data_IF_963469652599
#
_entry.id   IF_963469652599
#
_cell.length_a   1.000
_cell.length_b   1.000
_cell.length_c   1.000
_cell.angle_alpha   90.00
_cell.angle_beta   90.00
_cell.angle_gamma   90.00
#
_symmetry.space_group_name_H-M   'P 1'
#
loop_
_entity.id
_entity.type
_entity.pdbx_description
1 polymer ?
#
# COMPACT_ATOMS: atom_id res chain seq x y z
N UNK A 1 -0.76 -8.81 -7.13
CA UNK A 1 0.36 -9.06 -8.02
C UNK A 1 0.00 -8.44 -9.57
N UNK A 2 -1.08 -8.93 -10.01
CA UNK A 2 -1.47 -9.12 -11.41
C UNK A 2 -1.86 -7.59 -11.63
N UNK A 3 -2.53 -7.10 -11.09
CA UNK A 3 -2.82 -5.53 -11.28
C UNK A 3 -1.86 -4.54 -11.08
N UNK A 4 -1.18 -5.03 -10.00
CA UNK A 4 0.49 -4.23 -10.15
C UNK A 4 1.29 -4.61 -11.51
N UNK A 5 1.85 -5.67 -11.72
CA UNK A 5 2.54 -5.93 -13.19
C UNK A 5 2.05 -5.14 -14.45
N UNK A 6 0.43 -5.04 -14.32
CA UNK A 6 -0.39 -4.41 -15.45
C UNK A 6 -0.16 -2.87 -15.42
N UNK A 7 0.04 -2.35 -14.09
CA UNK A 7 0.33 -0.94 -13.64
C UNK A 7 1.53 -0.48 -14.31
N UNK A 8 2.25 -1.45 -13.75
CA UNK A 8 3.93 -1.02 -14.24
C UNK A 8 4.06 -0.66 -15.98
N UNK A 9 3.66 -1.57 -16.68
CA UNK A 9 3.47 -1.66 -18.16
C UNK A 9 2.55 -0.53 -18.67
N UNK A 10 1.65 -0.07 -17.82
CA UNK A 10 0.86 0.86 -18.73
C UNK A 10 1.15 2.66 -18.42
N UNK A 11 1.91 2.62 -17.22
CA UNK A 11 2.78 3.89 -16.81
C UNK A 11 3.82 4.44 -17.66
N UNK A 12 4.50 2.76 -18.17
CA UNK A 12 5.40 2.75 -19.17
C UNK A 12 4.89 3.14 -20.55
N UNK A 13 3.78 2.78 -21.06
CA UNK A 13 3.13 3.01 -22.39
C UNK A 13 3.56 3.75 -23.16
N UNK A 14 3.96 5.43 -23.17
CA UNK A 14 4.76 5.99 -24.09
C UNK A 14 6.06 6.23 -24.09
N UNK A 15 6.24 4.63 -25.43
CA UNK A 15 7.99 4.34 -25.03
C UNK A 15 9.04 5.33 -25.61
N UNK A 16 8.44 6.36 -26.61
CA UNK A 16 9.41 7.57 -26.79
C UNK A 16 9.34 8.44 -25.88
N UNK A 17 8.98 8.45 -24.61
CA UNK A 17 9.12 9.53 -23.71
C UNK A 17 9.84 9.17 -22.65
N UNK A 18 11.25 9.52 -22.38
CA UNK A 18 11.85 9.54 -20.94
C UNK A 18 11.24 9.23 -19.76
N UNK A 19 10.47 10.04 -19.42
CA UNK A 19 9.36 10.84 -18.18
C UNK A 19 8.50 9.73 -18.36
N UNK A 20 8.08 8.89 -18.93
CA UNK A 20 7.12 7.74 -18.81
C UNK A 20 7.85 6.51 -18.62
N UNK A 21 8.80 6.25 -19.32
CA UNK A 21 9.76 5.07 -18.59
C UNK A 21 10.39 5.38 -17.62
N UNK A 22 11.04 6.62 -16.82
CA UNK A 22 11.30 6.53 -15.55
C UNK A 22 10.20 6.04 -14.20
N UNK A 23 9.63 6.41 -14.37
CA UNK A 23 8.34 6.58 -13.68
C UNK A 23 7.78 5.36 -14.20
N UNK A 24 7.73 4.75 -15.32
CA UNK A 24 7.55 3.07 -15.18
C UNK A 24 8.89 2.29 -14.10
N UNK A 25 10.05 2.46 -14.51
CA UNK A 25 11.01 2.08 -13.89
C UNK A 25 11.05 2.47 -12.34
N UNK A 26 10.83 3.55 -11.92
CA UNK A 26 10.41 4.00 -10.26
C UNK A 26 9.45 3.16 -10.02
N UNK A 27 8.22 3.18 -10.47
CA UNK A 27 7.22 2.32 -9.73
C UNK A 27 6.84 1.05 -9.84
N UNK A 28 7.80 0.44 -10.86
CA UNK A 28 8.26 -1.09 -10.83
C UNK A 28 8.82 -1.33 -9.42
N UNK A 29 10.17 -0.73 -9.05
CA UNK A 29 10.96 -0.72 -8.16
C UNK A 29 10.93 -0.83 -6.46
N UNK A 30 9.90 0.79 -6.86
CA UNK A 30 9.41 0.69 -5.23
C UNK A 30 7.86 -0.55 -4.89
N UNK A 31 7.33 -0.50 -6.55
CA UNK A 31 6.36 -1.61 -5.63
C UNK A 31 6.54 -2.99 -5.73
N UNK A 32 7.98 -3.45 -6.78
CA UNK A 32 8.12 -5.13 -5.91
C UNK A 32 8.83 -4.88 -4.39
N UNK A 33 9.79 -3.89 -4.37
CA UNK A 33 10.38 -4.04 -2.87
C UNK A 33 8.91 -3.75 -1.72
N UNK A 34 8.36 -3.09 -2.06
CA UNK A 34 7.05 -2.65 -1.31
C UNK A 34 6.45 -4.26 -1.17
N UNK A 35 6.04 -4.98 -2.16
CA UNK A 35 5.26 -6.40 -2.28
C UNK A 35 6.47 -7.17 -1.74
N UNK A 36 7.53 -7.02 -1.62
CA UNK A 36 8.56 -7.91 -0.63
C UNK A 36 7.79 -7.76 0.94
N UNK A 37 8.08 -6.37 1.17
CA UNK A 37 7.72 -6.11 2.12
C UNK A 37 6.25 -6.77 2.81
N UNK A 38 5.06 -6.63 2.25
CA UNK A 38 4.25 -6.76 2.27
C UNK A 38 4.22 -8.72 2.71
N UNK A 39 4.49 -9.05 1.34
CA UNK A 39 4.60 -10.38 1.22
C UNK A 39 5.61 -11.06 3.18
N UNK A 40 6.42 -10.84 3.14
CA UNK A 40 6.88 -10.73 4.20
C UNK A 40 6.20 -10.75 5.34
N UNK A 41 5.29 -9.61 5.50
CA UNK A 41 4.34 -9.69 7.02
C UNK A 41 3.56 -10.61 7.06
N UNK A 42 3.01 -11.29 5.60
CA UNK A 42 1.99 -12.43 5.23
C UNK A 42 2.32 -13.66 5.78
N UNK A 43 3.57 -13.72 5.06
CA UNK A 43 4.56 -14.76 5.45
C UNK A 43 4.41 -15.00 7.25
N UNK A 44 4.84 -14.42 7.62
CA UNK A 44 5.10 -14.34 9.11
C UNK A 44 3.76 -14.14 9.75
N UNK A 45 2.53 -13.88 9.15
CA UNK A 45 1.22 -14.04 10.00
C UNK A 45 0.82 -15.47 9.71
N UNK A 46 1.33 -16.17 8.61
CA UNK A 46 1.46 -17.56 8.15
C UNK A 46 1.71 -18.09 9.02
N UNK A 47 3.32 -18.28 9.35
CA UNK A 47 4.23 -19.12 10.25
C UNK A 47 3.49 -18.97 11.58
N UNK A 48 3.18 -18.00 11.69
CA UNK A 48 2.00 -17.98 13.35
C UNK A 48 0.93 -18.38 13.67
N UNK A 49 0.19 -18.80 12.58
CA UNK A 49 -1.23 -19.12 12.50
C UNK A 49 -1.19 -20.13 12.08
N UNK A 50 -0.39 -20.85 11.13
CA UNK A 50 -0.47 -22.18 10.22
C UNK A 50 -1.77 -22.05 9.56
N UNK A 51 -2.13 -21.03 9.02
CA UNK A 51 -3.26 -20.93 7.87
C UNK A 51 -3.48 -19.91 6.91
N UNK A 52 -3.99 -19.37 6.09
CA UNK A 52 -4.17 -18.55 4.88
C UNK A 52 -5.72 -17.94 5.19
N UNK A 53 -6.82 -18.48 5.92
CA UNK A 53 -7.62 -18.51 6.16
C UNK A 53 -8.06 -17.40 7.03
N UNK A 54 -8.32 -15.71 7.14
CA UNK A 54 -8.31 -14.95 7.61
C UNK A 54 -9.76 -15.02 9.07
N UNK A 55 -10.55 -15.56 8.99
CA UNK A 55 -11.27 -15.77 10.03
C UNK A 55 -10.69 -16.61 10.88
N UNK A 56 -10.36 -17.95 10.30
CA UNK A 56 -9.75 -18.75 11.23
C UNK A 56 -8.49 -18.24 11.84
N UNK A 57 -7.20 -17.35 11.28
CA UNK A 57 -6.60 -16.73 11.70
C UNK A 57 -6.69 -15.86 13.05
N UNK A 58 -7.85 -15.18 13.15
CA UNK A 58 -8.77 -13.99 13.95
C UNK A 58 -8.70 -14.93 15.53
N UNK A 59 -9.17 -16.29 15.14
CA UNK A 59 -9.50 -16.53 16.07
C UNK A 59 -8.03 -17.24 17.16
N UNK A 60 -7.20 -17.59 16.22
CA UNK A 60 -5.61 -18.16 16.53
C UNK A 60 -5.21 -16.62 17.11
N UNK A 61 -5.35 -15.16 16.96
CA UNK A 61 -4.35 -14.59 17.28
C UNK A 61 -5.19 -13.66 18.60
N UNK A 62 -6.38 -14.47 18.61
CA UNK A 62 -6.85 -13.45 19.94
C UNK A 62 -6.10 -14.10 21.26
N UNK A 63 -5.79 -13.36 21.94
CA UNK A 63 -5.15 -13.15 23.37
C UNK A 63 -3.46 -13.74 22.63
N UNK A 64 -2.98 -13.15 21.39
CA UNK A 64 -1.76 -13.09 20.67
C UNK A 64 -1.29 -11.41 20.93
N UNK A 65 -1.98 -10.38 21.15
CA UNK A 65 -1.75 -9.26 20.26
C UNK A 65 -0.41 -8.52 21.14
N UNK A 66 -0.02 -9.03 22.10
CA UNK A 66 1.50 -8.33 22.41
C UNK A 66 2.47 -9.20 21.93
N UNK A 67 2.38 -10.25 21.16
CA UNK A 67 3.62 -10.88 20.38
C UNK A 67 4.34 -10.05 19.58
N UNK A 68 5.38 -9.65 19.52
CA UNK A 68 6.28 -9.18 19.12
C UNK A 68 6.54 -9.64 17.72
N UNK A 69 6.62 -10.84 17.15
CA UNK A 69 6.55 -11.24 15.91
C UNK A 69 5.23 -10.56 15.28
N UNK A 70 3.86 -10.86 15.87
CA UNK A 70 2.41 -10.50 15.29
C UNK A 70 2.75 -8.81 14.97
N UNK A 71 2.90 -7.95 15.83
CA UNK A 71 3.23 -6.77 15.63
C UNK A 71 3.79 -6.80 14.38
N UNK A 72 5.23 -7.18 14.67
CA UNK A 72 6.21 -7.08 13.69
C UNK A 72 5.55 -7.07 11.78
N UNK A 73 4.49 -8.31 12.40
CA UNK A 73 4.02 -9.04 10.99
C UNK A 73 3.20 -7.89 10.27
N UNK A 74 2.50 -7.15 11.14
CA UNK A 74 1.54 -6.25 11.34
C UNK A 74 1.84 -5.01 10.77
N UNK A 75 3.00 -4.37 11.13
CA UNK A 75 4.03 -3.32 10.72
C UNK A 75 4.36 -3.08 9.01
N UNK A 76 5.09 -4.67 9.35
CA UNK A 76 4.99 -5.38 7.53
C UNK A 76 3.97 -5.23 6.13
N UNK A 77 2.05 -5.75 7.01
CA UNK A 77 1.43 -5.77 6.08
C UNK A 77 0.94 -4.07 5.61
N UNK A 78 1.09 -3.28 7.32
CA UNK A 78 0.64 -1.48 6.97
C UNK A 78 1.76 -1.27 6.37
N UNK A 79 2.92 -1.35 5.93
CA UNK A 79 3.93 -0.79 5.20
C UNK A 79 3.66 -1.38 3.60
N UNK A 80 3.88 -2.28 3.25
CA UNK A 80 3.37 -2.52 2.27
C UNK A 80 1.97 -2.07 1.43
N UNK A 81 0.70 -2.22 2.34
CA UNK A 81 -0.30 -1.64 2.18
C UNK A 81 -0.37 -0.07 1.66
N UNK A 82 0.31 0.62 2.91
CA UNK A 82 0.20 2.12 2.82
C UNK A 82 1.31 2.24 2.07
N UNK A 83 2.28 1.77 0.88
CA UNK A 83 2.69 2.29 -0.20
C UNK A 83 1.39 2.15 -1.51
N UNK A 84 0.82 0.63 -1.55
CA UNK A 84 -0.64 0.84 -2.57
C UNK A 84 -1.52 1.87 -2.68
N UNK A 85 -1.73 2.40 -1.47
CA UNK A 85 -2.72 3.58 -1.24
C UNK A 85 -2.41 4.76 -1.36
N UNK A 86 -0.14 5.10 -1.35
CA UNK A 86 0.36 6.24 -1.38
C UNK A 86 0.16 7.37 -0.26
N UNK A 87 -0.14 6.63 1.28
CA UNK A 87 -0.06 7.11 2.37
C UNK A 87 1.14 7.49 2.86
N UNK A 88 1.63 8.18 3.69
CA UNK A 88 2.67 8.85 4.23
C UNK A 88 3.65 7.78 5.43
N UNK A 89 4.25 7.47 4.82
CA UNK A 89 5.61 7.89 4.41
C UNK A 89 5.72 6.99 3.33
N UNK A 90 5.05 6.46 2.41
CA UNK A 90 5.23 5.28 1.33
C UNK A 90 4.34 5.99 0.34
N UNK A 91 4.28 7.45 -0.09
CA UNK A 91 3.91 7.57 -0.93
C UNK A 91 5.05 8.38 -2.09
N UNK A 92 6.49 8.23 -1.99
CA UNK A 92 7.20 8.62 -2.82
C UNK A 92 7.09 8.37 -4.32
N UNK A 93 6.49 6.73 -4.67
CA UNK A 93 6.00 6.87 -6.09
C UNK A 93 5.21 8.03 -6.66
N UNK A 94 4.18 8.39 -5.89
CA UNK A 94 3.24 8.78 -6.49
C UNK A 94 3.26 10.08 -7.48
N UNK A 95 3.62 10.94 -6.82
CA UNK A 95 4.00 12.32 -7.51
C UNK A 95 4.48 11.57 -9.03
N UNK A 96 5.76 11.27 -9.12
CA UNK A 96 6.51 10.91 -10.24
C UNK A 96 5.74 9.97 -11.14
N UNK A 97 4.74 9.00 -10.75
CA UNK A 97 3.87 7.98 -11.60
C UNK A 97 3.14 8.63 -11.55
N UNK A 98 2.09 10.22 -11.28
CA UNK A 98 0.82 10.54 -11.86
C UNK A 98 1.72 11.12 -13.34
N UNK A 99 2.64 12.19 -12.47
CA UNK A 99 3.08 12.97 -13.89
C UNK A 99 3.65 12.46 -15.00
N UNK A 100 4.23 10.98 -14.54
CA UNK A 100 4.97 10.44 -16.01
C UNK A 100 4.09 9.50 -16.95
N UNK A 101 2.98 8.70 -16.31
CA UNK A 101 2.05 8.10 -16.91
C UNK A 101 0.96 8.63 -17.47
N UNK A 102 0.29 7.99 -19.06
CA UNK A 102 -0.46 8.71 -20.06
C UNK A 102 -1.97 9.36 -18.99
N UNK A 103 -2.39 10.31 -19.26
CA UNK A 103 -3.75 10.19 -18.14
C UNK A 103 -4.63 9.62 -17.80
N UNK A 104 -4.92 8.61 -18.73
CA UNK A 104 -6.36 7.96 -18.18
C UNK A 104 -5.68 6.95 -17.48
N UNK A 105 -4.38 6.53 -17.73
CA UNK A 105 -3.67 5.39 -16.57
C UNK A 105 -3.29 6.30 -15.53
N UNK A 106 -2.95 7.63 -15.13
CA UNK A 106 -3.23 7.90 -13.67
C UNK A 106 -4.41 8.49 -13.21
N UNK A 107 -5.55 8.20 -14.10
CA UNK A 107 -6.92 8.37 -13.69
C UNK A 107 -7.48 6.93 -13.00
N UNK A 108 -7.02 6.12 -13.79
CA UNK A 108 -7.46 4.65 -12.68
C UNK A 108 -6.46 4.66 -12.15
N UNK A 109 -5.19 4.64 -11.79
CA UNK A 109 -4.34 4.61 -10.99
C UNK A 109 -4.93 5.48 -9.69
N UNK A 110 -5.26 6.79 -9.85
CA UNK A 110 -5.89 7.16 -8.84
C UNK A 110 -7.19 6.74 -8.02
N UNK A 111 -8.01 6.08 -8.97
CA UNK A 111 -9.16 5.75 -8.20
C UNK A 111 -8.63 4.20 -7.74
N UNK A 112 -9.04 3.28 -9.41
CA UNK A 112 -9.38 2.05 -9.11
C UNK A 112 -8.22 0.75 -8.30
N UNK A 113 -7.26 1.64 -8.83
CA UNK A 113 -6.18 0.87 -7.52
C UNK A 113 -6.08 1.03 -6.54
N UNK A 114 -6.56 2.47 -5.78
CA UNK A 114 -6.43 2.61 -4.31
C UNK A 114 -7.75 2.35 -4.03
N UNK A 115 -9.11 1.67 -4.48
CA UNK A 115 -10.29 1.25 -4.53
C UNK A 115 -9.97 -0.45 -4.18
N UNK A 116 -9.13 -0.65 -4.93
CA UNK A 116 -8.67 -2.31 -4.75
C UNK A 116 -8.04 -2.37 -3.72
N UNK A 117 -7.17 -1.46 -2.88
CA UNK A 117 -6.06 -1.37 -2.58
C UNK A 117 -7.06 -1.20 -0.84
N UNK A 118 -7.91 -0.22 -1.17
CA UNK A 118 -8.97 -0.19 0.51
C UNK A 118 -9.60 -1.31 0.75
N UNK A 119 -10.25 -1.97 -0.40
CA UNK A 119 -11.05 -3.05 -0.12
C UNK A 119 -9.90 -4.21 0.47
N UNK A 120 -9.05 -4.39 0.40
CA UNK A 120 -7.84 -5.51 0.46
C UNK A 120 -7.49 -5.45 1.88
N UNK A 121 -7.16 -3.48 2.51
CA UNK A 121 -7.06 -3.05 3.60
C UNK A 121 -8.12 -3.72 4.39
N UNK A 122 -9.08 -3.56 4.27
CA UNK A 122 -10.39 -3.64 4.99
C UNK A 122 -11.26 -4.95 5.27
N UNK A 123 -10.61 -6.01 4.29
CA UNK A 123 -10.46 -7.38 4.82
C UNK A 123 -9.54 -8.12 5.79
N UNK A 124 -8.50 -7.40 5.40
CA UNK A 124 -7.18 -8.17 6.65
C UNK A 124 -7.25 -8.05 7.58
N UNK A 125 -7.56 -6.41 7.59
CA UNK A 125 -7.69 -5.74 9.39
C UNK A 125 -8.80 -6.20 9.94
N UNK A 126 -10.31 -6.09 9.69
CA UNK A 126 -11.38 -6.42 10.15
C UNK A 126 -11.50 -7.85 10.25
N UNK A 127 -11.05 -8.56 9.36
CA UNK A 127 -11.64 -10.47 8.80
C UNK A 127 -10.52 -10.98 9.48
N UNK A 128 -9.63 -10.43 9.86
CA UNK A 128 -8.26 -11.37 10.08
C UNK A 128 -7.27 -10.91 11.77
N UNK A 129 -7.78 -9.74 11.63
CA UNK A 129 -7.18 -9.13 12.66
C UNK A 129 -8.21 -8.43 13.78
N UNK A 130 -9.38 -8.29 14.02
CA UNK A 130 -10.07 -8.03 14.72
C UNK A 130 -9.39 -7.42 16.17
N UNK A 131 -9.14 -8.60 16.65
CA UNK A 131 -8.53 -8.76 18.37
C UNK A 131 -7.32 -7.65 18.21
N UNK A 132 -6.44 -7.06 17.58
CA UNK A 132 -5.73 -5.73 17.00
C UNK A 132 -6.49 -4.51 17.52
N UNK A 133 -7.50 -4.45 17.05
CA UNK A 133 -8.50 -2.85 16.64
C UNK A 133 -8.33 -2.23 16.91
N UNK A 134 -7.78 -1.92 18.28
CA UNK A 134 -6.88 -1.04 18.90
C UNK A 134 -5.75 -0.09 18.43
N UNK A 135 -4.90 -1.36 18.50
CA UNK A 135 -3.54 -0.58 17.58
C UNK A 135 -3.19 -0.35 16.16
N UNK A 136 -3.80 -1.01 15.28
CA UNK A 136 -3.91 -0.66 14.41
C UNK A 136 -4.72 0.66 13.80
N UNK A 137 -6.16 0.27 14.50
CA UNK A 137 -6.81 2.02 14.10
C UNK A 137 -6.24 3.31 14.71
N UNK A 138 -5.34 3.76 15.86
CA UNK A 138 -4.49 4.36 15.73
C UNK A 138 -3.44 4.15 15.11
N UNK A 139 -2.61 3.47 14.61
CA UNK A 139 -1.83 3.36 13.83
C UNK A 139 -2.22 4.27 12.16
N UNK A 140 -3.37 3.74 11.53
CA UNK A 140 -4.09 4.63 10.43
C UNK A 140 -4.89 5.98 10.24
N UNK A 141 -4.67 5.80 11.81
CA UNK A 141 -4.74 7.77 12.72
C UNK A 141 -3.89 8.64 12.47
N UNK A 142 -3.14 7.95 12.78
CA UNK A 142 -1.79 8.63 12.21
C UNK A 142 -1.44 8.95 11.22
N UNK A 143 -1.28 7.59 10.30
CA UNK A 143 -1.04 7.35 8.82
C UNK A 143 -1.92 8.79 7.98
N UNK A 144 -3.39 8.74 8.76
CA UNK A 144 -3.89 9.72 7.99
C UNK A 144 -4.16 10.96 8.52
N UNK A 145 -3.78 11.68 9.76
CA UNK A 145 -3.42 12.65 10.12
C UNK A 145 -2.23 13.27 9.32
N UNK A 146 -1.11 12.42 9.31
CA UNK A 146 0.22 12.59 8.63
C UNK A 146 0.11 12.92 7.11
N UNK A 147 -0.50 12.00 6.66
CA UNK A 147 -0.86 12.07 4.93
C UNK A 147 -1.62 13.29 4.85
N UNK A 148 -2.68 13.75 4.98
CA UNK A 148 -4.22 14.99 4.77
C UNK A 148 -2.80 16.06 5.37
N UNK A 149 -2.33 15.92 6.01
CA UNK A 149 -1.48 17.19 6.72
C UNK A 149 -0.19 17.57 5.66
N UNK A 150 0.80 16.46 4.68
CA UNK A 150 1.71 16.62 4.24
C UNK A 150 1.46 16.57 2.74
N UNK A 151 0.53 15.89 1.88
CA UNK A 151 -0.32 16.04 1.00
C UNK A 151 -1.20 17.49 0.69
N UNK A 152 -2.11 17.97 1.57
CA UNK A 152 -2.71 19.11 1.29
C UNK A 152 -1.21 20.27 1.20
N UNK A 153 -0.18 20.27 1.88
CA UNK A 153 0.94 21.26 2.03
C UNK A 153 2.08 21.29 0.84
N UNK A 154 2.25 19.96 0.56
CA UNK A 154 3.41 19.80 -1.01
C UNK A 154 2.40 20.39 -1.95
N UNK A 155 0.92 19.77 -2.03
CA UNK A 155 0.22 20.46 -3.23
C UNK A 155 0.29 22.40 -2.96
N UNK A 156 0.07 22.71 -2.43
CA UNK A 156 0.42 24.23 -2.40
C UNK A 156 1.59 24.76 -2.93
N UNK A 157 2.45 23.99 -3.45
CA UNK A 157 4.16 24.15 -4.21
C UNK A 157 3.69 23.61 -5.64
N UNK A 158 2.66 23.30 -6.23
CA UNK A 158 2.40 22.51 -7.35
C UNK A 158 2.93 23.41 -8.42
N UNK A 159 3.63 23.36 -9.63
CA UNK A 159 3.06 24.12 -10.79
C UNK A 159 2.45 23.38 -11.54
N UNK A 160 2.28 21.44 -11.93
CA UNK A 160 2.13 21.01 -12.59
C UNK A 160 0.52 20.36 -12.24
N UNK A 161 -0.81 20.11 -12.80
CA UNK A 161 -1.75 20.06 -12.68
C UNK A 161 -1.79 18.37 -12.09
N UNK A 162 -0.84 17.64 -12.66
CA UNK A 162 -1.01 16.38 -12.48
C UNK A 162 -0.12 16.29 -10.93
#
# INVERSE_FOLDING_TARGET
ETMAVSFYILVGFIKPSQRSNEAAVKYFLLGAFSLGILLYGMSLMYGLSGTTNLRTMAAIFAGQERDPRLILAVILVVAGVGFKIAAVPFHMWAPDVYEGAPTPVTAFLSVGSKAASFAMLLRIFLEGLPSMSADWRMLFEALAIVTMTVGNLAALTQSNVK
#
